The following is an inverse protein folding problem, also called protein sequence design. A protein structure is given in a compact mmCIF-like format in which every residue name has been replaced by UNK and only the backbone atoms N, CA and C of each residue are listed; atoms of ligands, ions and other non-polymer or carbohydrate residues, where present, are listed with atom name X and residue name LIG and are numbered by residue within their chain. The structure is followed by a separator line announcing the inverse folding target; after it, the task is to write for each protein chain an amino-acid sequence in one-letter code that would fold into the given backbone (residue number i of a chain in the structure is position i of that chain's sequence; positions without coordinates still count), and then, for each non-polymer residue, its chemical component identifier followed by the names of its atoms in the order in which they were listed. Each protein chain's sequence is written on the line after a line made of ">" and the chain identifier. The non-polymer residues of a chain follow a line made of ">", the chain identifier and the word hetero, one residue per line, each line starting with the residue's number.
data_IF_711891726971
#
_entry.id   IF_711891726971
#
_cell.length_a   1.000
_cell.length_b   1.000
_cell.length_c   1.000
_cell.angle_alpha   90.00
_cell.angle_beta   90.00
_cell.angle_gamma   90.00
#
_symmetry.space_group_name_H-M   'P 1'
#
loop_
_entity.id
_entity.type
_entity.pdbx_description
1 polymer ?
#
# COMPACT_ATOMS: atom_id res chain seq x y z
N UNK A 1 5.54 -59.39 -19.22
CA UNK A 1 5.74 -59.21 -17.65
C UNK A 1 6.12 -57.65 -17.26
N UNK A 2 5.26 -57.16 -16.22
CA UNK A 2 5.18 -55.38 -16.59
C UNK A 2 5.86 -55.37 -15.31
N UNK A 3 7.07 -54.26 -15.08
CA UNK A 3 7.64 -53.75 -14.14
C UNK A 3 7.99 -52.28 -14.19
N UNK A 4 6.98 -51.73 -13.82
CA UNK A 4 7.31 -50.11 -13.51
C UNK A 4 7.75 -49.69 -12.29
N UNK A 5 8.87 -48.94 -12.17
CA UNK A 5 9.26 -48.22 -11.54
C UNK A 5 9.80 -46.58 -11.18
N UNK A 6 8.07 -46.41 -10.20
CA UNK A 6 8.44 -44.95 -9.75
C UNK A 6 8.60 -43.65 -10.08
N UNK A 7 7.31 -43.11 -10.64
CA UNK A 7 7.51 -41.83 -10.66
C UNK A 7 7.16 -40.97 -9.31
N UNK A 8 8.12 -40.11 -8.56
CA UNK A 8 8.43 -39.30 -7.36
C UNK A 8 7.61 -37.83 -7.79
N UNK A 9 6.71 -38.13 -8.17
CA UNK A 9 5.84 -36.52 -8.32
C UNK A 9 5.63 -35.71 -7.24
N UNK A 10 6.65 -34.81 -6.94
CA UNK A 10 6.51 -33.83 -5.88
C UNK A 10 4.89 -33.63 -5.63
N UNK A 11 4.04 -33.88 -5.46
CA UNK A 11 2.72 -33.00 -4.61
C UNK A 11 2.94 -31.90 -3.93
N UNK A 12 3.36 -30.46 -4.08
CA UNK A 12 3.61 -29.44 -3.49
C UNK A 12 1.63 -29.78 -2.85
N UNK A 13 1.54 -30.25 -1.40
CA UNK A 13 0.66 -30.34 -0.82
C UNK A 13 0.43 -28.85 -0.29
N UNK A 14 -1.40 -28.45 -0.68
CA UNK A 14 -1.85 -27.60 -0.98
C UNK A 14 -1.53 -26.49 1.08
N UNK A 15 -0.91 -26.97 2.20
CA UNK A 15 -0.67 -26.75 3.08
C UNK A 15 0.27 -26.04 3.84
N UNK A 16 1.32 -25.41 2.71
CA UNK A 16 2.11 -24.67 3.02
C UNK A 16 1.94 -23.15 3.23
N UNK A 17 1.03 -22.49 2.96
CA UNK A 17 0.39 -21.45 3.43
C UNK A 17 -0.27 -21.87 4.95
N UNK A 18 -0.03 -21.73 6.15
CA UNK A 18 -0.25 -22.08 7.61
C UNK A 18 -1.31 -20.86 7.30
N UNK A 19 -2.46 -21.48 7.75
CA UNK A 19 -3.32 -20.83 8.51
C UNK A 19 -3.01 -20.18 9.83
N UNK A 20 -2.51 -19.24 9.94
CA UNK A 20 -2.26 -19.33 11.13
C UNK A 20 -3.28 -18.61 11.78
N UNK A 21 -4.05 -19.32 12.39
CA UNK A 21 -5.47 -18.87 13.44
C UNK A 21 -4.67 -18.22 14.17
N UNK A 22 -4.49 -16.91 15.01
CA UNK A 22 -4.05 -16.34 15.95
C UNK A 22 -4.82 -15.48 16.61
N UNK A 23 -6.10 -15.80 17.45
CA UNK A 23 -6.99 -14.88 17.42
C UNK A 23 -5.91 -13.60 18.62
N UNK A 24 -5.30 -12.84 17.89
CA UNK A 24 -5.40 -11.36 18.43
C UNK A 24 -5.72 -10.74 18.14
N UNK A 25 -6.82 -10.62 18.97
CA UNK A 25 -7.34 -8.81 19.06
C UNK A 25 -6.47 -7.92 19.02
N UNK A 26 -7.08 -7.05 17.91
CA UNK A 26 -6.30 -6.00 17.58
C UNK A 26 -6.84 -4.87 18.74
N UNK A 27 -7.09 -4.76 19.32
CA UNK A 27 -6.97 -3.42 20.26
C UNK A 27 -6.43 -2.37 19.53
N UNK A 28 -7.06 -1.26 19.07
CA UNK A 28 -6.24 0.17 19.16
C UNK A 28 -6.89 0.34 20.22
N UNK A 29 -6.15 0.72 21.32
CA UNK A 29 -6.21 1.39 22.41
C UNK A 29 -5.64 3.35 21.74
N UNK A 30 -6.60 4.26 22.39
CA UNK A 30 -6.33 5.46 21.84
C UNK A 30 -5.31 5.71 22.58
N UNK A 31 -3.93 6.16 22.64
CA UNK A 31 -2.90 6.53 23.76
C UNK A 31 -3.45 8.42 24.07
N UNK A 32 -3.95 8.44 24.69
CA UNK A 32 -4.05 9.54 25.27
C UNK A 32 -3.12 10.38 24.63
N UNK A 33 -3.67 11.69 24.26
CA UNK A 33 -3.23 13.24 23.74
C UNK A 33 -1.54 13.36 23.85
N UNK A 34 -1.02 12.66 22.91
CA UNK A 34 0.42 13.22 22.62
C UNK A 34 0.47 12.78 21.31
N UNK A 35 0.40 14.12 20.25
CA UNK A 35 0.93 14.79 19.30
C UNK A 35 1.98 13.89 18.07
N UNK A 36 1.18 13.07 17.32
CA UNK A 36 1.76 11.90 16.59
C UNK A 36 2.73 12.99 15.56
N UNK A 37 3.65 13.58 16.10
CA UNK A 37 5.03 13.76 15.16
C UNK A 37 5.68 13.35 14.49
N UNK A 38 5.13 12.39 13.69
CA UNK A 38 5.52 11.32 12.39
C UNK A 38 6.85 12.78 12.43
N UNK A 39 7.76 12.72 11.80
CA UNK A 39 9.02 13.22 11.38
C UNK A 39 9.05 12.68 9.87
N UNK A 40 8.40 13.01 9.23
CA UNK A 40 8.90 12.90 7.62
C UNK A 40 10.22 13.47 7.10
N UNK A 41 11.61 12.85 7.38
CA UNK A 41 12.88 13.31 7.54
C UNK A 41 13.04 14.08 6.08
N UNK A 42 12.81 15.29 6.05
CA UNK A 42 12.97 15.56 4.19
C UNK A 42 14.23 15.80 3.95
N UNK A 43 15.56 14.90 3.48
CA UNK A 43 16.47 15.40 2.75
C UNK A 43 16.76 16.31 2.59
N UNK A 44 17.62 17.46 2.55
CA UNK A 44 17.60 18.92 2.39
C UNK A 44 18.84 18.66 1.41
N UNK A 45 17.71 18.88 0.01
CA UNK A 45 18.76 20.01 -1.20
C UNK A 45 17.58 20.71 -1.95
N UNK A 46 17.70 22.34 -1.95
CA UNK A 46 16.70 23.10 -2.67
C UNK A 46 15.45 23.63 -1.32
N UNK A 47 15.09 25.31 -1.38
CA UNK A 47 14.00 25.72 -0.76
C UNK A 47 12.94 24.70 -0.41
N UNK A 48 13.00 24.34 0.27
CA UNK A 48 11.45 22.95 -0.05
C UNK A 48 10.74 23.50 0.66
N UNK A 49 9.61 23.18 -0.24
CA UNK A 49 8.52 24.21 -0.04
C UNK A 49 7.83 23.58 1.42
N UNK A 50 6.87 24.37 2.06
CA UNK A 50 6.68 24.19 3.44
C UNK A 50 5.39 23.35 2.90
N UNK A 51 6.00 21.82 3.70
CA UNK A 51 4.47 20.75 4.06
C UNK A 51 3.32 21.51 5.03
N UNK A 52 2.29 21.47 4.55
CA UNK A 52 0.61 22.05 5.34
C UNK A 52 0.02 20.91 5.11
N UNK A 53 -0.94 20.93 6.95
CA UNK A 53 -2.03 20.43 6.23
C UNK A 53 -3.42 20.89 6.20
N UNK A 54 -4.56 20.63 5.68
CA UNK A 54 -5.37 20.63 5.21
C UNK A 54 -6.46 21.94 6.31
N UNK A 55 -5.96 22.14 7.66
CA UNK A 55 -6.59 22.90 8.68
C UNK A 55 -5.95 24.55 8.40
N UNK A 56 -5.11 24.36 7.39
CA UNK A 56 -4.66 26.20 7.01
C UNK A 56 -4.92 26.52 5.60
N UNK A 57 -6.40 25.82 5.11
CA UNK A 57 -7.26 25.91 4.30
C UNK A 57 -8.83 27.16 5.00
N UNK A 58 -9.19 28.16 4.43
CA UNK A 58 -10.37 28.54 4.51
C UNK A 58 -11.66 27.50 4.67
N UNK A 59 -12.36 27.70 5.68
CA UNK A 59 -13.23 26.16 6.08
C UNK A 59 -14.21 25.78 4.94
N UNK A 60 -14.25 26.72 3.95
CA UNK A 60 -15.13 25.91 2.82
C UNK A 60 -14.14 24.96 2.14
N UNK A 61 -12.45 25.63 1.32
CA UNK A 61 -12.07 24.75 0.98
C UNK A 61 -11.41 23.48 1.96
N UNK A 62 -11.85 23.29 3.19
CA UNK A 62 -11.00 22.55 4.29
C UNK A 62 -12.61 21.42 4.46
N UNK A 63 -13.61 21.71 4.27
CA UNK A 63 -14.94 21.12 4.49
C UNK A 63 -14.97 20.15 3.16
N UNK A 64 -14.90 21.32 1.73
CA UNK A 64 -14.57 20.05 0.44
C UNK A 64 -13.56 19.19 0.54
N UNK A 65 -12.21 19.25 0.93
CA UNK A 65 -11.82 18.68 0.71
C UNK A 65 -11.60 17.19 1.93
N UNK A 66 -12.01 17.56 3.09
CA UNK A 66 -12.52 16.11 4.38
C UNK A 66 -13.62 15.81 3.74
N UNK A 67 -14.48 16.45 3.12
CA UNK A 67 -15.63 15.70 2.80
C UNK A 67 -15.26 14.65 1.44
N UNK A 68 -14.44 15.07 1.01
CA UNK A 68 -13.94 14.31 -0.57
C UNK A 68 -13.48 13.50 -0.39
N UNK A 69 -11.93 13.04 0.34
CA UNK A 69 -11.38 12.39 1.34
C UNK A 69 -12.29 11.29 1.98
N UNK A 70 -13.32 11.72 2.63
CA UNK A 70 -14.28 11.13 3.24
C UNK A 70 -14.70 9.62 2.54
N UNK A 71 -15.38 10.45 1.52
CA UNK A 71 -16.19 9.75 0.03
C UNK A 71 -14.99 8.85 -0.46
N UNK A 72 -14.26 8.80 -0.60
CA UNK A 72 -13.35 8.41 -1.23
C UNK A 72 -13.15 7.07 -0.06
N UNK A 73 -12.74 7.17 1.12
CA UNK A 73 -12.63 6.36 1.92
C UNK A 73 -13.85 5.41 2.56
N UNK A 74 -14.78 5.99 1.58
CA UNK A 74 -16.23 4.98 2.09
C UNK A 74 -16.42 4.39 0.84
N UNK A 75 -16.01 3.95 -0.33
CA UNK A 75 -15.93 3.22 -1.58
C UNK A 75 -15.06 1.77 -1.03
N UNK A 76 -15.62 0.50 -1.31
CA UNK A 76 -15.47 -0.65 -1.60
C UNK A 76 -14.13 -1.05 -1.85
N UNK A 77 -13.73 -0.10 -3.26
CA UNK A 77 -11.92 0.07 -3.69
C UNK A 77 -11.07 0.19 -2.55
N UNK A 78 -11.75 0.95 -1.95
CA UNK A 78 -10.31 1.88 -1.02
C UNK A 78 -9.90 0.56 0.19
N UNK A 79 -11.49 0.45 0.69
CA UNK A 79 -11.55 -0.78 1.86
C UNK A 79 -10.67 -2.00 1.43
N UNK A 80 -11.05 -2.41 -0.09
CA UNK A 80 -10.04 -3.70 0.13
C UNK A 80 -8.71 -3.41 -0.64
N UNK A 81 -8.17 -2.32 -1.43
CA UNK A 81 -6.68 -1.92 -1.27
C UNK A 81 -6.43 -1.34 -0.04
N UNK A 82 -6.72 -0.66 0.82
CA UNK A 82 -5.75 -0.30 2.21
C UNK A 82 -6.17 -2.52 2.89
N UNK A 83 -7.31 -2.94 2.99
CA UNK A 83 -7.19 -4.15 3.58
C UNK A 83 -5.93 -4.83 3.02
N UNK A 84 -5.78 -4.95 1.77
CA UNK A 84 -4.47 -5.83 1.25
C UNK A 84 -3.11 -5.02 1.70
N UNK A 85 -2.87 -3.65 1.68
CA UNK A 85 -1.71 -3.17 2.59
C UNK A 85 -1.24 -3.74 4.16
N UNK A 86 -2.15 -3.62 4.65
CA UNK A 86 -2.59 -4.09 5.71
C UNK A 86 -2.07 -5.63 6.06
N UNK A 87 -2.83 -6.38 5.34
CA UNK A 87 -2.58 -7.74 5.62
C UNK A 87 -1.20 -7.68 4.85
N UNK A 88 -0.72 -6.89 4.16
CA UNK A 88 0.90 -7.26 3.69
C UNK A 88 1.28 -8.06 2.38
N UNK A 89 0.00 -8.67 2.13
CA UNK A 89 0.25 -9.22 0.41
C UNK A 89 -1.13 -8.38 -0.12
N UNK A 90 -0.81 -8.33 -1.44
CA UNK A 90 -2.23 -8.03 -2.28
C UNK A 90 -2.79 -9.41 -2.31
N UNK A 91 -4.09 -9.71 -3.23
CA UNK A 91 -4.81 -10.58 -3.69
C UNK A 91 -3.74 -11.47 -4.65
N UNK A 92 -4.31 -12.15 -4.81
CA UNK A 92 -3.41 -13.22 -5.91
C UNK A 92 -4.17 -12.90 -7.46
N UNK A 93 -4.96 -12.26 -7.96
CA UNK A 93 -5.80 -11.77 -8.84
C UNK A 93 -4.77 -10.60 -9.30
N UNK A 94 -4.78 -9.66 -7.96
CA UNK A 94 -4.39 -8.48 -7.94
C UNK A 94 -2.72 -8.06 -8.03
N UNK A 95 -2.02 -9.16 -7.32
CA UNK A 95 -0.25 -9.68 -7.63
C UNK A 95 -0.44 -10.08 -9.16
N UNK A 96 -1.10 -10.36 -9.91
CA UNK A 96 -0.98 -11.15 -11.08
C UNK A 96 -1.27 -9.62 -12.34
N UNK A 97 -2.03 -9.03 -12.25
CA UNK A 97 -2.56 -7.69 -12.70
C UNK A 97 -1.36 -6.94 -12.86
N UNK A 98 -1.03 -6.09 -11.64
CA UNK A 98 0.02 -4.97 -11.19
C UNK A 98 1.52 -5.09 -11.74
N UNK A 99 2.20 -6.76 -12.11
CA UNK A 99 3.49 -7.22 -12.75
C UNK A 99 3.55 -7.02 -13.88
N UNK A 100 2.52 -6.69 -14.74
CA UNK A 100 3.04 -6.89 -15.67
C UNK A 100 3.09 -8.14 -17.43
N UNK A 101 2.61 -8.94 -16.14
CA UNK A 101 3.25 -10.59 -16.93
C UNK A 101 4.45 -11.19 -16.64
N UNK A 102 4.64 -12.37 -15.82
CA UNK A 102 4.48 -13.22 -15.40
C UNK A 102 5.00 -13.18 -14.42
N UNK A 103 4.36 -14.04 -12.85
CA UNK A 103 5.52 -14.32 -11.70
C UNK A 103 5.38 -15.63 -12.22
N UNK A 104 6.81 -16.43 -12.33
CA UNK A 104 6.75 -17.67 -12.03
C UNK A 104 5.93 -18.79 -11.80
N UNK A 105 5.66 -20.21 -12.55
CA UNK A 105 4.40 -20.59 -12.18
C UNK A 105 4.62 -21.17 -10.37
N UNK A 106 6.03 -20.97 -10.23
CA UNK A 106 6.10 -21.83 -8.58
C UNK A 106 6.11 -20.35 -8.17
N UNK A 107 5.96 -19.10 -8.25
CA UNK A 107 5.58 -18.51 -7.06
C UNK A 107 4.53 -18.46 -6.27
N UNK A 108 5.14 -18.10 -4.62
CA UNK A 108 3.74 -18.88 -4.29
C UNK A 108 2.41 -18.01 -3.88
N UNK A 109 2.41 -16.64 -4.25
CA UNK A 109 1.13 -15.99 -4.68
C UNK A 109 0.10 -16.55 -5.77
N UNK A 110 0.48 -17.14 -6.42
CA UNK A 110 -0.68 -17.79 -7.87
C UNK A 110 -0.99 -18.93 -7.11
N UNK A 111 -1.16 -19.27 -5.64
CA UNK A 111 -1.55 -20.75 -4.95
C UNK A 111 -1.94 -20.15 -3.77
N UNK A 112 -1.42 -18.69 -3.41
CA UNK A 112 -1.98 -18.18 -1.70
C UNK A 112 -2.56 -17.33 -2.18
N UNK A 113 -3.42 -16.60 -0.57
CA UNK A 113 -3.81 -15.37 -0.65
C UNK A 113 -5.32 -14.98 -1.28
N UNK A 114 -6.05 -16.03 -1.72
CA UNK A 114 -7.19 -15.72 -2.63
C UNK A 114 -8.38 -14.84 -1.90
N UNK A 115 -8.13 -14.96 -0.72
CA UNK A 115 -8.72 -14.17 0.25
C UNK A 115 -7.87 -13.43 1.33
N UNK A 116 -8.63 -11.79 1.92
CA UNK A 116 -7.65 -11.48 3.10
C UNK A 116 -7.86 -12.05 4.30
N UNK A 117 -6.78 -12.27 5.03
CA UNK A 117 -6.74 -12.91 6.76
C UNK A 117 -7.70 -11.71 7.37
N UNK A 118 -8.08 -13.19 8.14
CA UNK A 118 -9.69 -12.60 9.08
C UNK A 118 -8.85 -11.44 9.76
N UNK A 119 -10.22 -10.78 10.38
CA UNK A 119 -9.93 -8.95 11.26
C UNK A 119 -8.90 -8.07 10.43
N UNK A 120 -8.58 -8.59 9.21
CA UNK A 120 -7.97 -7.19 8.43
C UNK A 120 -9.20 -5.93 7.92
N UNK A 121 -10.25 -6.65 7.51
CA UNK A 121 -11.14 -5.81 7.32
C UNK A 121 -11.66 -5.06 8.34
N UNK A 122 -11.91 -5.41 9.74
CA UNK A 122 -12.32 -4.83 10.58
C UNK A 122 -11.46 -3.73 10.90
N UNK A 123 -9.90 -4.44 11.06
CA UNK A 123 -8.78 -3.56 11.48
C UNK A 123 -8.63 -1.91 10.21
N UNK A 124 -9.32 -2.26 9.08
CA UNK A 124 -9.05 -1.12 7.80
C UNK A 124 -10.64 -0.57 8.51
N UNK A 125 -11.58 -0.68 8.55
CA UNK A 125 -12.67 -0.29 9.32
C UNK A 125 -12.60 0.65 10.20
N UNK A 126 -11.36 0.21 11.30
CA UNK A 126 -11.66 0.66 12.49
C UNK A 126 -10.47 2.00 11.72
N UNK A 127 -9.12 1.97 11.35
CA UNK A 127 -8.52 2.70 10.58
C UNK A 127 -9.48 4.11 10.08
N UNK A 128 -10.17 3.61 9.37
CA UNK A 128 -11.12 4.37 8.12
C UNK A 128 -12.03 5.21 9.81
N UNK A 129 -12.57 5.02 10.45
CA UNK A 129 -13.74 5.22 11.52
C UNK A 129 -12.52 6.50 12.41
N UNK A 130 -11.35 6.48 12.38
CA UNK A 130 -10.74 7.12 13.52
C UNK A 130 -9.61 7.73 12.96
N UNK A 131 -9.57 7.82 11.09
CA UNK A 131 -9.02 8.59 10.58
C UNK A 131 -8.79 9.63 10.48
N UNK A 132 -8.44 10.82 10.61
CA UNK A 132 -8.00 12.66 10.56
C UNK A 132 -7.26 12.94 9.33
N UNK A 133 -8.38 13.55 8.98
CA UNK A 133 -7.81 14.18 7.38
C UNK A 133 -6.55 15.46 7.60
N UNK A 134 -5.84 16.21 8.66
CA UNK A 134 -5.03 16.33 9.24
C UNK A 134 -3.82 15.90 9.25
N UNK A 135 -3.60 14.38 9.35
CA UNK A 135 -2.28 13.83 9.31
C UNK A 135 -1.60 13.88 7.67
N UNK A 136 -2.15 13.94 6.76
CA UNK A 136 -1.97 14.17 5.59
C UNK A 136 -1.23 15.86 5.47
N UNK A 137 -0.19 15.52 4.65
CA UNK A 137 0.83 16.98 4.51
C UNK A 137 0.94 17.31 2.74
N UNK A 138 0.75 18.54 2.00
CA UNK A 138 0.99 19.14 1.17
C UNK A 138 1.76 19.91 1.18
N UNK A 139 2.24 20.34 -0.08
CA UNK A 139 3.29 21.31 -0.79
C UNK A 139 1.87 22.70 -0.68
N UNK A 140 2.41 23.54 0.17
CA UNK A 140 1.73 24.94 0.67
C UNK A 140 1.61 25.70 -0.34
N UNK A 141 2.45 25.70 -2.28
CA UNK A 141 1.74 25.74 -3.07
C UNK A 141 0.24 25.26 -3.77
N UNK A 142 0.30 24.31 -3.51
CA UNK A 142 -0.58 23.51 -3.82
C UNK A 142 -1.49 23.87 -3.19
N UNK A 143 -1.63 23.79 -1.76
CA UNK A 143 -3.14 23.91 -1.11
C UNK A 143 -3.73 25.63 -1.28
N UNK A 144 -2.32 26.49 -1.40
CA UNK A 144 -2.87 27.75 -1.47
C UNK A 144 -3.11 28.32 -2.83
N UNK A 145 -3.12 27.22 -3.73
CA UNK A 145 -3.36 27.24 -5.47
C UNK A 145 -4.86 27.06 -5.34
N UNK A 146 -5.26 25.70 -4.65
CA UNK A 146 -6.11 25.66 -4.24
C UNK A 146 -7.42 26.29 -3.90
N UNK A 147 -7.15 26.88 -2.73
CA UNK A 147 -8.01 27.81 -2.40
C UNK A 147 -8.24 29.13 -2.83
N UNK A 148 -7.29 29.84 -3.88
CA UNK A 148 -7.37 30.66 -4.68
C UNK A 148 -8.17 30.52 -5.88
N UNK A 149 -8.39 29.16 -6.40
CA UNK A 149 -9.07 28.77 -7.27
C UNK A 149 -10.80 28.89 -7.14
N UNK A 150 -11.59 29.28 -7.90
CA UNK A 150 -13.29 29.82 -7.87
C UNK A 150 -13.75 28.06 -8.11
N UNK A 151 -14.11 27.86 -6.69
CA UNK A 151 -15.24 26.80 -7.38
C UNK A 151 -16.11 26.10 -8.87
N UNK A 152 -15.53 24.81 -9.12
CA UNK A 152 -16.21 24.65 -10.30
C UNK A 152 -15.60 24.88 -11.17
N UNK A 153 -14.56 25.81 -11.02
CA UNK A 153 -13.70 26.18 -12.16
C UNK A 153 -12.46 24.65 -12.77
N UNK A 154 -12.18 24.81 -13.83
CA UNK A 154 -11.11 23.46 -14.07
C UNK A 154 -10.30 23.74 -13.42
N UNK A 155 -9.42 24.48 -12.68
CA UNK A 155 -8.49 24.80 -11.91
C UNK A 155 -8.47 24.32 -11.03
N UNK A 156 -9.58 24.56 -10.11
CA UNK A 156 -10.44 24.02 -8.80
C UNK A 156 -10.34 22.60 -8.78
N UNK A 157 -11.17 22.14 -9.80
CA UNK A 157 -11.54 20.51 -9.99
C UNK A 157 -9.98 19.51 -9.75
N UNK A 158 -8.86 20.03 -10.85
CA UNK A 158 -7.58 19.76 -10.94
C UNK A 158 -6.67 19.47 -9.96
N UNK A 159 -6.94 20.84 -9.04
CA UNK A 159 -6.41 20.87 -7.54
C UNK A 159 -6.76 19.95 -6.75
N UNK A 160 -8.13 19.52 -6.68
CA UNK A 160 -8.92 18.89 -5.49
C UNK A 160 -8.50 17.26 -6.08
N UNK A 161 -8.14 17.05 -7.27
CA UNK A 161 -8.26 15.53 -7.72
C UNK A 161 -6.47 15.63 -7.03
N UNK A 162 -5.88 16.48 -7.41
CA UNK A 162 -4.24 16.23 -6.96
C UNK A 162 -4.13 16.03 -5.77
N UNK A 163 -4.73 16.93 -4.61
CA UNK A 163 -5.26 16.62 -3.04
C UNK A 163 -5.52 15.22 -2.97
N UNK A 164 -6.64 14.77 -3.45
CA UNK A 164 -7.32 13.45 -3.31
C UNK A 164 -5.96 12.08 -3.71
N UNK A 165 -5.31 12.61 -4.70
CA UNK A 165 -4.37 11.44 -5.36
C UNK A 165 -3.28 11.27 -4.17
N UNK A 166 -2.75 12.60 -3.88
CA UNK A 166 -1.67 12.78 -2.73
C UNK A 166 -2.26 12.29 -1.48
N UNK A 167 -3.36 12.31 -0.96
CA UNK A 167 -4.07 11.93 0.12
C UNK A 167 -4.31 10.57 0.27
N UNK A 168 -4.46 9.81 -0.74
CA UNK A 168 -5.10 8.38 -1.14
C UNK A 168 -3.10 7.83 -1.32
N UNK A 169 -2.39 8.33 -1.55
CA UNK A 169 -1.22 7.81 -1.43
C UNK A 169 -0.34 7.80 -0.33
N UNK A 170 -0.44 8.77 0.27
CA UNK A 170 0.13 9.12 2.14
C UNK A 170 -0.85 8.21 2.76
N UNK A 171 -1.90 7.88 2.87
CA UNK A 171 -2.24 7.16 3.57
C UNK A 171 -1.97 5.73 3.25
N UNK A 172 -1.70 5.33 1.91
CA UNK A 172 -1.53 3.95 1.70
C UNK A 172 0.31 3.85 2.51
N UNK A 173 0.61 4.87 2.36
CA UNK A 173 2.16 5.09 3.00
C UNK A 173 2.27 4.84 4.64
N UNK A 174 1.10 5.19 5.11
CA UNK A 174 1.23 5.13 6.93
C UNK A 174 0.42 4.17 7.05
N UNK A 175 -0.18 3.08 6.43
CA UNK A 175 -0.89 2.10 6.62
C UNK A 175 0.08 0.97 6.62
N UNK A 176 1.17 1.12 5.46
CA UNK A 176 2.07 -0.15 5.26
C UNK A 176 3.19 -0.06 5.80
N UNK A 177 3.52 1.32 6.79
CA UNK A 177 4.74 1.59 7.80
C UNK A 177 4.18 1.09 9.22
N UNK A 178 3.10 1.50 9.57
CA UNK A 178 2.25 1.14 10.97
C UNK A 178 1.98 -0.28 10.94
N UNK A 179 1.83 -0.98 9.99
CA UNK A 179 1.86 -2.26 9.92
C UNK A 179 3.24 -3.06 9.63
N UNK A 180 3.30 -3.99 10.76
CA UNK A 180 4.02 -5.31 10.76
C UNK A 180 3.96 -6.19 9.35
N UNK A 181 2.57 -6.48 8.95
CA UNK A 181 1.90 -7.07 7.89
C UNK A 181 1.96 -8.81 8.37
N UNK A 182 0.96 -8.98 8.60
CA UNK A 182 0.68 -10.59 8.78
C UNK A 182 1.61 -11.76 7.78
N UNK A 183 2.25 -11.24 7.24
CA UNK A 183 2.87 -11.53 6.22
C UNK A 183 4.49 -11.02 5.81
N UNK A 184 4.83 -10.05 6.91
CA UNK A 184 6.52 -10.48 6.62
C UNK A 184 6.88 -11.56 7.27
N UNK A 185 7.59 -12.39 6.71
CA UNK A 185 8.83 -13.50 6.43
C UNK A 185 7.87 -14.86 6.37
N UNK A 186 6.68 -14.91 5.71
CA UNK A 186 6.35 -15.99 5.12
C UNK A 186 6.86 -16.77 4.27
N UNK A 187 7.77 -16.29 3.42
CA UNK A 187 8.53 -16.90 2.48
C UNK A 187 7.86 -16.48 1.00
N UNK A 188 6.62 -15.13 0.87
CA UNK A 188 6.34 -14.86 -0.41
C UNK A 188 6.80 -14.09 -0.84
N UNK A 189 7.27 -12.98 0.05
CA UNK A 189 8.18 -11.89 -0.73
C UNK A 189 9.43 -12.67 -0.81
N UNK A 190 9.75 -12.44 0.25
CA UNK A 190 11.55 -13.28 -0.16
C UNK A 190 11.64 -13.93 -1.65
N UNK A 191 10.67 -15.12 -1.59
CA UNK A 191 10.56 -15.92 -2.82
C UNK A 191 11.28 -15.69 -3.88
N UNK A 192 12.56 -16.33 -4.75
CA UNK A 192 13.04 -16.16 -5.76
C UNK A 192 13.30 -17.45 -6.81
N UNK A 193 13.17 -17.51 -8.27
CA UNK A 193 13.32 -18.20 -8.69
C UNK A 193 14.54 -18.75 -9.04
N UNK A 194 15.09 -19.94 -8.88
CA UNK A 194 16.58 -20.73 -9.26
C UNK A 194 17.20 -20.19 -10.01
N UNK A 195 18.49 -19.58 -10.01
CA UNK A 195 19.39 -18.44 -10.66
C UNK A 195 19.58 -18.73 -12.24
N UNK A 196 18.99 -19.96 -12.49
CA UNK A 196 18.90 -20.78 -13.59
C UNK A 196 17.97 -20.18 -14.93
N UNK A 197 17.14 -19.29 -14.14
CA UNK A 197 15.66 -18.42 -14.82
C UNK A 197 16.34 -17.44 -15.03
N UNK A 198 17.22 -16.94 -16.61
CA UNK A 198 17.47 -15.70 -17.10
C UNK A 198 17.03 -15.00 -17.58
N UNK A 199 15.15 -15.26 -17.46
CA UNK A 199 13.98 -14.38 -17.84
C UNK A 199 13.52 -13.75 -16.65
N UNK A 200 13.40 -13.84 -15.69
CA UNK A 200 13.34 -13.49 -14.17
C UNK A 200 14.29 -12.69 -13.80
N UNK A 201 15.72 -13.28 -13.91
CA UNK A 201 17.28 -12.58 -13.57
C UNK A 201 17.18 -11.51 -14.28
N UNK A 202 16.56 -11.38 -15.94
CA UNK A 202 16.82 -10.56 -16.47
C UNK A 202 16.09 -9.27 -16.22
N UNK A 203 15.00 -9.39 -15.52
CA UNK A 203 14.07 -8.02 -15.23
C UNK A 203 14.21 -8.07 -13.88
N UNK A 204 14.79 -9.03 -12.78
CA UNK A 204 15.06 -8.78 -11.44
C UNK A 204 16.28 -8.45 -11.18
N UNK A 205 17.33 -7.90 -11.73
CA UNK A 205 18.87 -8.28 -11.44
C UNK A 205 18.83 -7.92 -9.89
N UNK A 206 18.29 -7.39 -9.26
CA UNK A 206 18.60 -6.91 -7.63
C UNK A 206 18.25 -8.30 -6.80
N UNK A 207 17.24 -9.33 -7.18
CA UNK A 207 16.72 -10.06 -6.23
C UNK A 207 15.40 -9.70 -6.33
N UNK A 208 13.91 -10.07 -5.71
CA UNK A 208 12.76 -9.99 -5.66
C UNK A 208 12.71 -8.55 -5.00
N UNK A 209 11.63 -7.92 -5.19
CA UNK A 209 11.09 -6.49 -4.93
C UNK A 209 10.74 -6.68 -3.15
N UNK A 210 10.76 -5.61 -2.84
CA UNK A 210 10.93 -5.70 -0.95
C UNK A 210 9.17 -5.61 -0.93
N UNK A 211 8.65 -5.29 -1.38
CA UNK A 211 7.24 -5.20 -1.13
C UNK A 211 6.11 -5.96 -2.58
N UNK A 212 4.92 -6.45 -2.55
CA UNK A 212 4.42 -6.89 -3.65
C UNK A 212 3.41 -6.31 -4.01
N UNK A 213 3.75 -4.97 -3.46
CA UNK A 213 2.71 -3.61 -3.78
C UNK A 213 3.45 -3.26 -4.42
N UNK A 214 4.14 -3.25 -6.12
CA UNK A 214 4.64 -2.43 -6.71
C UNK A 214 4.37 -1.92 -8.31
N UNK A 215 4.53 -1.09 -8.99
CA UNK A 215 4.63 -1.43 -10.46
C UNK A 215 6.02 -1.22 -11.22
N UNK A 216 6.04 -2.21 -12.21
CA UNK A 216 7.73 -2.16 -13.13
C UNK A 216 8.36 -0.92 -13.30
N UNK A 217 7.44 0.02 -13.17
CA UNK A 217 8.07 1.24 -13.79
C UNK A 217 8.64 2.61 -12.60
N UNK A 218 7.81 1.90 -11.04
CA UNK A 218 7.82 2.81 -9.90
C UNK A 218 9.27 2.23 -8.98
N UNK A 219 10.40 1.58 -9.54
CA UNK A 219 10.91 0.81 -8.41
C UNK A 219 12.42 1.90 -7.97
N UNK A 220 12.40 3.08 -8.03
CA UNK A 220 13.31 3.73 -7.68
C UNK A 220 13.61 4.09 -5.69
N UNK A 221 12.81 3.30 -5.40
CA UNK A 221 12.23 3.33 -3.89
C UNK A 221 13.57 4.09 -2.70
N UNK A 222 14.88 3.53 -3.86
CA UNK A 222 16.06 4.17 -3.16
C UNK A 222 16.31 5.89 -3.01
N UNK A 223 15.20 6.28 -4.09
CA UNK A 223 15.41 8.05 -4.42
C UNK A 223 14.00 8.22 -3.54
N UNK A 224 13.22 7.60 -3.38
CA UNK A 224 11.62 8.43 -3.08
C UNK A 224 11.71 8.94 -1.23
N UNK A 225 11.06 9.62 -1.20
CA UNK A 225 11.33 9.99 0.40
C UNK A 225 11.25 9.00 1.61
N UNK A 226 9.75 8.70 1.57
CA UNK A 226 9.52 7.26 1.96
C UNK A 226 10.11 5.99 2.05
N UNK A 227 10.86 6.06 1.16
CA UNK A 227 11.66 4.36 0.61
C UNK A 227 10.51 3.39 -0.04
N UNK A 228 10.60 2.11 0.24
CA UNK A 228 9.73 1.74 -0.33
C UNK A 228 8.15 1.71 -0.38
N UNK A 229 8.17 2.30 0.78
CA UNK A 229 6.32 2.74 1.65
C UNK A 229 6.02 3.38 0.52
N UNK A 230 6.58 4.46 -0.47
CA UNK A 230 6.11 5.29 -1.84
C UNK A 230 6.39 4.28 -3.19
N UNK A 231 6.30 3.02 -2.78
CA UNK A 231 6.34 2.13 -3.99
C UNK A 231 4.75 1.72 -4.19
N UNK A 232 4.78 1.62 -3.01
CA UNK A 232 3.15 0.82 -2.21
C UNK A 232 1.69 1.87 -3.22
N UNK A 233 2.22 0.64 -4.32
CA UNK A 233 0.60 1.44 -5.25
C UNK A 233 -0.70 0.85 -5.32
N UNK A 234 -1.38 1.70 -5.72
CA UNK A 234 -3.01 1.56 -5.83
C UNK A 234 -3.17 1.57 -7.12
#
# INVERSE_FOLDING_TARGET
>A
MASFHDTELLIFSRSSCRNINSSAQMSFQPTNGSSLFLGLSSSQTGAGLRQLAIHNLDQAHQDTVTSAIARILDTDIVEITYAQIIDGLPLGEVAFESRGGMPHRDYPINHCHDKLCDGILDSTRGFRSTFDPNIVKFDSRLLFAFQAASPGSLSFDIRLIEIIAISVHQIAVILFILNEGLHKNDGVIEWAPPKSDKIWWAHCPNGPEPTMFFHHWYLSHDRYPNGVADMVRY
#
